data_IF_814274104767
#
_entry.id   IF_814274104767
#
_cell.length_a   1.000
_cell.length_b   1.000
_cell.length_c   1.000
_cell.angle_alpha   90.00
_cell.angle_beta   90.00
_cell.angle_gamma   90.00
#
_symmetry.space_group_name_H-M   'P 1'
#
loop_
_entity.id
_entity.type
_entity.pdbx_description
1 polymer ?
#
# COMPACT_ATOMS: atom_id res chain seq x y z
N UNK A 1 -2.09 -20.28 -11.25
CA UNK A 1 -1.96 -20.24 -10.21
C UNK A 1 -0.82 -19.14 -10.04
N UNK A 2 -1.17 -18.07 -9.58
CA UNK A 2 -0.17 -16.58 -8.58
C UNK A 2 0.83 -17.11 -7.79
N UNK A 3 2.51 -16.95 -8.47
CA UNK A 3 3.44 -17.01 -7.79
C UNK A 3 3.35 -16.14 -6.57
N UNK A 4 3.78 -16.24 -5.65
CA UNK A 4 4.56 -15.28 -4.88
C UNK A 4 5.80 -14.83 -4.77
N UNK A 5 6.02 -13.84 -5.63
CA UNK A 5 7.18 -13.07 -6.11
C UNK A 5 7.77 -11.64 -5.28
N UNK A 6 8.88 -12.07 -5.18
CA UNK A 6 9.29 -10.53 -4.36
C UNK A 6 10.74 -9.94 -5.10
N UNK A 7 10.85 -9.12 -5.34
CA UNK A 7 11.85 -8.56 -6.57
C UNK A 7 12.59 -7.71 -5.65
N UNK A 8 13.82 -7.62 -6.17
CA UNK A 8 14.76 -6.55 -5.36
C UNK A 8 14.66 -5.30 -5.86
N UNK A 9 14.98 -3.98 -4.01
CA UNK A 9 14.94 -2.79 -4.56
C UNK A 9 15.07 -2.30 -5.81
N UNK A 10 14.13 -1.88 -5.95
CA UNK A 10 13.96 -0.60 -7.10
C UNK A 10 14.16 0.54 -6.91
N UNK A 11 14.83 1.65 -7.50
CA UNK A 11 14.71 3.01 -7.41
C UNK A 11 13.51 3.62 -7.79
N UNK A 12 13.21 3.00 -9.26
CA UNK A 12 12.27 3.47 -9.92
C UNK A 12 10.81 3.83 -9.68
N UNK A 13 10.29 2.77 -8.34
CA UNK A 13 9.12 2.54 -7.60
C UNK A 13 8.68 4.10 -7.18
N UNK A 14 9.75 4.79 -6.25
CA UNK A 14 9.17 6.46 -6.54
C UNK A 14 8.60 7.03 -7.44
N UNK A 15 9.24 6.87 -8.44
CA UNK A 15 8.81 7.37 -10.14
C UNK A 15 7.02 6.91 -10.27
N UNK A 16 7.08 5.67 -10.35
CA UNK A 16 5.94 4.73 -10.61
C UNK A 16 4.83 5.13 -10.03
N UNK A 17 5.29 5.59 -8.51
CA UNK A 17 4.15 6.22 -7.50
C UNK A 17 3.62 7.85 -7.80
N UNK A 18 4.78 8.33 -8.56
CA UNK A 18 4.36 9.80 -8.66
C UNK A 18 3.80 9.81 -9.83
N UNK A 19 3.73 9.42 -10.79
CA UNK A 19 3.20 9.01 -12.08
C UNK A 19 1.47 8.74 -11.86
N UNK A 20 1.30 7.74 -11.28
CA UNK A 20 0.60 7.35 -11.03
C UNK A 20 -0.33 8.27 -9.92
N UNK A 21 0.12 8.20 -8.92
CA UNK A 21 -0.48 9.50 -8.12
C UNK A 21 -1.12 10.79 -8.50
N UNK A 22 -0.13 11.27 -9.59
CA UNK A 22 -1.12 12.26 -10.52
C UNK A 22 -2.26 12.23 -11.27
N UNK A 23 -2.25 11.30 -11.93
CA UNK A 23 -3.30 10.79 -12.73
C UNK A 23 -4.89 10.37 -11.07
N UNK A 24 -4.49 9.93 -10.68
CA UNK A 24 -5.42 9.72 -9.11
C UNK A 24 -5.71 10.93 -8.54
N UNK A 25 -4.77 11.96 -8.51
CA UNK A 25 -5.53 13.16 -8.16
C UNK A 25 -6.55 13.67 -8.85
N UNK A 26 -6.18 14.00 -10.40
CA UNK A 26 -6.76 14.46 -11.34
C UNK A 26 -8.46 14.50 -11.05
N UNK A 27 -8.49 12.83 -10.72
CA UNK A 27 -9.71 12.28 -10.75
C UNK A 27 -10.12 12.44 -9.71
N UNK A 28 -9.53 12.31 -8.42
CA UNK A 28 -10.18 13.19 -7.23
C UNK A 28 -10.75 14.37 -7.11
N UNK A 29 -10.40 15.24 -7.58
CA UNK A 29 -10.17 16.74 -7.85
C UNK A 29 -9.97 17.43 -6.54
N UNK A 30 -10.86 17.81 -6.24
CA UNK A 30 -10.57 19.14 -5.14
C UNK A 30 -11.28 18.09 -3.86
N UNK A 31 -11.87 16.80 -3.91
CA UNK A 31 -11.79 16.03 -2.38
C UNK A 31 -10.30 15.84 -2.17
N UNK A 32 -9.67 15.35 -2.85
CA UNK A 32 -8.10 15.14 -2.52
C UNK A 32 -8.12 15.99 -1.58
N UNK A 33 -6.36 15.26 -0.18
CA UNK A 33 -6.48 16.39 0.33
C UNK A 33 -4.63 15.76 0.24
N UNK A 34 -4.26 14.54 0.58
CA UNK A 34 -3.13 13.87 0.25
C UNK A 34 -3.21 12.52 -0.22
N UNK A 35 -2.14 12.73 -1.29
CA UNK A 35 -1.90 10.68 -1.68
C UNK A 35 -0.72 10.63 -0.94
N UNK A 36 -0.32 8.97 -0.56
CA UNK A 36 0.63 9.03 0.02
C UNK A 36 1.16 7.80 -0.97
N UNK A 37 2.86 7.62 -0.79
CA UNK A 37 3.37 5.88 -1.30
C UNK A 37 3.32 5.19 0.02
N UNK A 38 2.72 4.22 0.31
CA UNK A 38 2.78 3.28 1.22
C UNK A 38 3.27 1.98 1.09
N UNK A 39 3.09 0.96 1.92
CA UNK A 39 3.32 -0.24 1.52
C UNK A 39 4.83 -0.63 1.17
N UNK A 40 5.64 -1.90 0.94
CA UNK A 40 6.73 -2.01 0.81
C UNK A 40 7.51 -1.34 0.16
N UNK A 41 6.76 -0.85 -1.53
CA UNK A 41 7.54 -0.06 -2.56
C UNK A 41 8.00 1.07 -1.67
N UNK A 42 7.13 1.67 -0.64
CA UNK A 42 7.83 2.79 -0.01
C UNK A 42 8.86 2.93 0.67
N UNK A 43 8.82 1.74 0.96
CA UNK A 43 10.43 1.88 1.71
C UNK A 43 11.75 1.67 1.11
N UNK A 44 12.92 1.71 1.61
CA UNK A 44 14.28 1.95 0.38
C UNK A 44 14.51 0.35 0.78
N UNK A 45 15.41 0.16 -0.25
CA UNK A 45 16.24 -0.64 -0.16
C UNK A 45 15.79 -1.81 0.45
N UNK A 46 14.53 -2.57 0.46
CA UNK A 46 13.78 -3.61 0.53
C UNK A 46 13.28 -4.31 -0.61
N UNK A 47 13.70 -5.77 -0.15
CA UNK A 47 13.03 -6.73 -1.25
C UNK A 47 11.04 -6.40 -0.99
N UNK A 48 10.35 -6.24 -2.39
CA UNK A 48 8.89 -6.09 -2.38
C UNK A 48 8.32 -6.92 -3.43
N UNK A 49 7.38 -6.68 -3.62
CA UNK A 49 6.25 -7.22 -4.70
C UNK A 49 6.17 -5.91 -5.52
N UNK A 50 6.20 -6.33 -6.71
CA UNK A 50 6.57 -4.80 -7.65
C UNK A 50 4.96 -4.48 -7.70
N UNK A 51 4.07 -4.19 -6.28
CA UNK A 51 3.34 -3.59 -6.29
C UNK A 51 3.03 -2.08 -5.89
N UNK A 52 2.22 -0.92 -6.18
CA UNK A 52 2.81 0.25 -5.94
C UNK A 52 1.21 0.81 -5.06
N UNK A 53 1.29 0.77 -3.92
CA UNK A 53 0.14 0.83 -3.02
C UNK A 53 0.24 2.28 -2.54
N UNK A 54 -0.91 3.10 -2.80
CA UNK A 54 -1.10 4.52 -2.23
C UNK A 54 -2.28 4.48 -1.13
N UNK A 55 -2.11 5.25 -0.02
CA UNK A 55 -2.81 5.83 0.27
C UNK A 55 -3.84 7.38 0.34
N UNK A 56 -4.59 7.47 0.11
CA UNK A 56 -5.26 8.93 -0.59
C UNK A 56 -5.95 9.41 0.68
N UNK A 57 -6.15 10.71 1.40
CA UNK A 57 -7.00 11.05 1.90
C UNK A 57 -7.68 12.04 1.49
N UNK A 58 -9.12 12.07 1.68
CA UNK A 58 -10.57 12.72 1.12
C UNK A 58 -10.62 13.47 2.54
N UNK A 59 -11.63 14.81 1.81
CA UNK A 59 -12.45 15.45 2.88
C UNK A 59 -13.76 14.77 2.89
N UNK A 60 -14.32 14.18 1.34
CA UNK A 60 -15.47 13.59 1.72
C UNK A 60 -15.40 11.79 1.24
N UNK A 61 -15.89 10.86 2.03
CA UNK A 61 -15.34 9.64 1.28
C UNK A 61 -16.80 9.19 0.37
N UNK A 62 -18.34 9.66 0.53
CA UNK A 62 -18.87 9.25 0.41
C UNK A 62 -18.53 10.00 -1.69
N UNK A 63 -17.99 11.17 -1.75
CA UNK A 63 -17.70 11.83 -3.05
C UNK A 63 -16.68 10.81 -4.18
N UNK A 64 -16.25 9.87 -3.19
CA UNK A 64 -15.19 8.88 -3.91
C UNK A 64 -16.00 7.93 -4.84
N UNK A 65 -17.24 7.70 -4.62
CA UNK A 65 -18.00 6.92 -5.38
C UNK A 65 -18.46 7.24 -6.83
N UNK A 66 -18.52 8.88 -7.04
CA UNK A 66 -18.91 9.46 -8.10
C UNK A 66 -17.41 9.11 -8.96
N UNK A 67 -16.38 8.77 -8.73
CA UNK A 67 -15.26 8.51 -9.48
C UNK A 67 -15.33 7.39 -9.83
N UNK A 68 -16.00 6.37 -9.96
CA UNK A 68 -15.24 5.05 -10.18
C UNK A 68 -15.47 4.72 -11.33
N UNK A 69 -16.21 5.47 -12.16
CA UNK A 69 -16.21 5.35 -14.33
C UNK A 69 -14.84 5.76 -14.15
N UNK A 70 -14.51 7.05 -13.45
CA UNK A 70 -12.58 7.63 -14.09
C UNK A 70 -11.68 6.53 -13.68
N UNK A 71 -11.97 5.80 -12.70
CA UNK A 71 -10.88 5.27 -11.98
C UNK A 71 -11.39 3.49 -13.07
N UNK A 72 -12.02 3.47 -13.37
CA UNK A 72 -12.14 2.26 -13.87
C UNK A 72 -11.91 2.77 -15.59
N UNK A 73 -11.97 3.65 -16.01
CA UNK A 73 -11.09 4.12 -17.35
C UNK A 73 -9.67 4.35 -17.30
N UNK A 74 -8.99 4.56 -15.71
CA UNK A 74 -7.51 4.35 -15.75
C UNK A 74 -6.92 3.02 -15.75
N UNK A 75 -7.83 2.18 -15.23
CA UNK A 75 -7.67 0.48 -15.19
C UNK A 75 -8.22 -0.28 -13.78
N UNK A 76 -8.49 0.72 -13.20
CA UNK A 76 -8.61 0.03 -12.18
C UNK A 76 -9.88 -0.68 -11.92
N UNK A 77 -10.42 -1.55 -10.90
CA UNK A 77 -11.72 -1.87 -10.48
C UNK A 77 -12.25 -1.31 -8.81
N UNK A 78 -13.06 -1.09 -8.77
CA UNK A 78 -13.82 -0.14 -7.62
C UNK A 78 -14.20 -1.18 -6.90
N UNK A 79 -13.84 -1.52 -5.84
CA UNK A 79 -14.45 -2.50 -4.65
C UNK A 79 -15.21 -2.22 -3.09
N UNK A 80 -15.61 -0.44 -3.00
CA UNK A 80 -16.13 -0.58 -2.15
C UNK A 80 -15.08 -0.73 -0.80
N UNK A 81 -16.01 -0.78 0.15
CA UNK A 81 -15.08 -0.30 1.62
C UNK A 81 -13.90 -2.23 1.32
N UNK A 82 -14.58 -3.05 0.49
CA UNK A 82 -14.06 -4.20 0.59
C UNK A 82 -13.20 -4.77 2.15
N UNK A 83 -14.48 -4.86 2.87
CA UNK A 83 -14.50 -5.34 4.50
C UNK A 83 -13.74 -4.55 5.41
N UNK A 84 -13.87 -3.35 4.92
CA UNK A 84 -13.25 -2.50 5.95
C UNK A 84 -14.19 -0.72 6.08
N UNK A 85 -14.44 -0.68 7.19
CA UNK A 85 -15.91 0.55 7.42
C UNK A 85 -14.99 1.53 6.98
N UNK A 86 -15.35 2.76 5.98
CA UNK A 86 -14.98 3.74 5.77
C UNK A 86 -14.26 3.76 4.86
N UNK A 87 -13.59 2.84 3.93
CA UNK A 87 -12.59 2.58 2.99
C UNK A 87 -13.31 3.31 1.72
N UNK A 88 -12.76 3.27 0.51
CA UNK A 88 -12.61 3.04 -0.59
C UNK A 88 -11.61 2.09 -1.17
N UNK A 89 -11.50 0.90 -1.96
CA UNK A 89 -10.79 0.75 -1.93
C UNK A 89 -10.42 0.25 -3.97
N UNK A 90 -9.07 0.33 -4.67
CA UNK A 90 -9.54 0.04 -5.95
C UNK A 90 -8.30 -0.27 -6.20
N UNK A 91 -7.81 -1.61 -6.74
CA UNK A 91 -6.74 -2.14 -7.56
C UNK A 91 -7.12 -2.35 -9.16
N UNK A 92 -5.50 -2.17 -9.42
CA UNK A 92 -5.54 -2.33 -10.97
C UNK A 92 -4.67 -3.66 -11.45
N UNK A 93 -4.73 -4.35 -12.29
CA UNK A 93 -3.90 -5.47 -12.81
C UNK A 93 -3.40 -4.79 -14.26
N UNK A 94 -2.21 -5.37 -14.74
CA UNK A 94 -1.52 -4.94 -15.81
C UNK A 94 -2.34 -6.07 -17.01
N UNK A 95 -2.20 -5.78 -18.46
CA UNK A 95 -2.37 -6.88 -19.78
C UNK A 95 -2.80 -8.02 -19.41
N UNK A 96 -1.56 -8.80 -18.40
CA UNK A 96 -1.12 -9.97 -18.49
C UNK A 96 -1.82 -10.69 -17.12
N UNK A 97 -2.73 -9.63 -16.31
CA UNK A 97 -3.77 -10.18 -15.61
C UNK A 97 -2.63 -10.34 -14.08
N UNK A 98 -1.84 -9.17 -13.96
CA UNK A 98 -0.87 -9.33 -13.06
C UNK A 98 -1.06 -8.08 -12.07
N UNK A 99 -1.17 -7.92 -10.74
CA UNK A 99 -1.57 -6.83 -9.95
C UNK A 99 -0.23 -5.69 -10.04
N UNK A 100 -0.40 -4.73 -10.20
CA UNK A 100 -0.10 -3.43 -10.22
C UNK A 100 0.34 -2.33 -8.98
N UNK A 101 -1.05 -1.72 -8.67
CA UNK A 101 -1.41 -1.36 -8.24
C UNK A 101 -2.83 -1.22 -6.93
N UNK A 102 -2.18 -0.26 -6.14
CA UNK A 102 -3.57 -0.97 -5.02
C UNK A 102 -4.02 0.91 -4.61
N UNK A 103 -4.98 1.15 -4.27
CA UNK A 103 -5.49 2.63 -3.95
C UNK A 103 -6.08 2.31 -2.79
N UNK A 104 -5.54 2.86 -1.97
CA UNK A 104 -6.36 2.85 -0.49
C UNK A 104 -7.31 4.17 -0.09
N UNK A 105 -8.43 4.19 -0.03
CA UNK A 105 -9.02 5.89 0.08
C UNK A 105 -10.08 5.80 1.33
N UNK A 106 -9.29 7.12 2.47
CA UNK A 106 -9.98 7.27 3.36
C UNK A 106 -10.14 9.04 3.86
N UNK A 107 -11.10 9.09 4.53
CA UNK A 107 -11.25 10.21 5.10
C UNK A 107 -10.00 10.48 5.83
N UNK A 108 -9.50 12.42 5.52
CA UNK A 108 -8.32 12.70 5.93
C UNK A 108 -8.49 12.86 7.34
N UNK A 109 -6.90 12.39 8.23
CA UNK A 109 -6.93 12.10 9.36
C UNK A 109 -7.30 10.91 9.95
N UNK A 110 -7.94 9.99 9.57
CA UNK A 110 -8.28 9.20 10.47
C UNK A 110 -7.91 8.43 10.87
N UNK A 111 -7.46 7.07 11.60
CA UNK A 111 -7.05 6.43 12.24
C UNK A 111 -5.97 5.23 11.27
N UNK A 112 -6.62 4.89 10.26
CA UNK A 112 -6.14 4.10 9.29
C UNK A 112 -5.01 4.84 8.91
N UNK A 113 -5.39 5.62 8.12
CA UNK A 113 -4.45 6.98 7.72
C UNK A 113 -3.09 7.42 8.56
N UNK A 114 -3.18 7.18 9.66
CA UNK A 114 -2.39 7.67 10.97
C UNK A 114 -1.58 6.48 10.59
N UNK A 115 -2.03 5.00 11.36
CA UNK A 115 -1.45 4.24 11.39
C UNK A 115 -0.92 3.51 10.15
N UNK A 116 -1.02 3.81 8.93
CA UNK A 116 -0.45 3.41 7.48
C UNK A 116 0.95 4.02 7.35
N UNK A 117 0.27 5.70 7.79
CA UNK A 117 2.26 6.52 7.70
C UNK A 117 3.05 6.31 8.82
N UNK A 118 2.43 6.13 10.39
CA UNK A 118 3.17 5.82 11.02
C UNK A 118 4.47 4.51 10.81
N UNK A 119 3.33 3.34 9.96
CA UNK A 119 4.84 2.26 9.96
C UNK A 119 5.28 2.28 8.96
N UNK A 120 5.01 2.93 7.67
CA UNK A 120 6.15 3.50 7.05
C UNK A 120 7.02 4.37 7.40
N UNK A 121 6.78 5.11 7.91
CA UNK A 121 7.90 6.05 8.59
C UNK A 121 8.94 5.25 9.00
N UNK A 122 8.35 4.55 10.09
CA UNK A 122 9.00 3.79 11.10
C UNK A 122 10.44 2.96 10.33
N UNK A 123 9.53 2.48 9.39
CA UNK A 123 10.73 1.72 8.38
C UNK A 123 11.33 1.98 7.74
N UNK A 124 10.81 3.83 7.23
CA UNK A 124 12.17 4.50 6.56
C UNK A 124 13.57 4.95 7.64
N UNK A 125 12.75 5.34 9.08
CA UNK A 125 13.91 5.69 9.61
C UNK A 125 14.25 4.59 10.77
N UNK A 126 14.59 3.49 10.47
CA UNK A 126 14.87 1.98 10.89
C UNK A 126 15.29 1.09 10.28
N UNK A 127 16.27 1.09 9.57
CA UNK A 127 17.07 0.13 8.22
C UNK A 127 17.26 -1.34 8.46
N UNK A 128 17.55 -1.26 10.13
CA UNK A 128 17.58 -2.35 10.70
C UNK A 128 16.17 -3.09 10.40
N UNK A 129 15.43 -2.83 10.93
CA UNK A 129 14.17 -3.00 11.13
C UNK A 129 13.37 -3.09 9.74
N UNK A 130 13.71 -2.38 8.99
CA UNK A 130 13.04 -2.62 7.32
C UNK A 130 13.58 -3.99 6.35
N UNK A 131 15.13 -4.31 6.49
CA UNK A 131 16.16 -5.21 6.68
C UNK A 131 15.70 -6.52 7.25
N UNK A 132 15.57 -6.58 8.41
CA UNK A 132 14.62 -8.22 9.21
C UNK A 132 13.44 -8.03 8.19
N UNK A 133 12.22 -7.29 7.93
CA UNK A 133 11.36 -7.61 7.00
C UNK A 133 11.56 -8.03 5.71
N UNK A 134 12.85 -7.35 5.29
CA UNK A 134 12.82 -7.97 3.75
C UNK A 134 13.60 -9.36 3.50
N UNK A 135 14.14 -9.66 4.81
CA UNK A 135 14.31 -10.99 4.69
C UNK A 135 13.83 -11.70 4.84
N UNK A 136 12.55 -11.59 6.43
CA UNK A 136 11.48 -12.20 6.27
C UNK A 136 10.69 -12.66 4.82
N UNK A 137 10.31 -11.60 4.38
CA UNK A 137 9.38 -11.70 3.15
C UNK A 137 9.99 -12.71 2.30
N UNK A 138 11.23 -12.16 1.85
CA UNK A 138 12.50 -13.38 0.57
C UNK A 138 12.40 -14.94 1.73
N UNK A 139 12.38 -15.24 2.40
CA UNK A 139 12.61 -16.39 3.06
C UNK A 139 11.10 -17.29 3.11
N UNK A 140 10.17 -16.11 3.47
CA UNK A 140 8.75 -16.80 3.23
C UNK A 140 8.27 -16.89 1.56
N UNK A 141 8.74 -16.05 0.96
CA UNK A 141 8.32 -16.43 -0.32
C UNK A 141 8.82 -17.37 -0.99
N UNK A 142 10.14 -18.06 -0.52
CA UNK A 142 11.01 -19.18 -0.81
C UNK A 142 9.86 -20.39 -0.06
N UNK A 143 9.80 -20.40 0.68
CA UNK A 143 9.15 -21.09 1.54
C UNK A 143 7.57 -21.53 1.12
N UNK A 144 6.64 -20.89 0.32
CA UNK A 144 5.40 -20.70 -0.23
C UNK A 144 5.52 -19.93 -1.47
N UNK A 145 6.02 -20.45 -1.93
CA UNK A 145 5.97 -20.17 -3.46
C UNK A 145 4.50 -20.00 -4.50
N UNK A 146 3.73 -20.53 -4.31
CA UNK A 146 2.39 -21.15 -4.88
C UNK A 146 1.37 -21.23 -3.50
N UNK A 147 1.41 -20.44 -2.42
CA UNK A 147 0.62 -20.49 -1.60
C UNK A 147 0.51 -18.49 -1.27
N UNK A 148 -0.38 -17.52 -1.42
CA UNK A 148 0.03 -16.78 -0.78
C UNK A 148 -0.36 -16.43 0.75
N UNK A 149 -1.40 -17.39 1.12
CA UNK A 149 -2.22 -17.27 2.46
C UNK A 149 -0.65 -17.34 3.18
N UNK A 150 -0.64 -18.52 2.89
CA UNK A 150 0.45 -18.72 3.64
C UNK A 150 1.73 -17.35 4.11
N UNK A 151 2.40 -17.54 3.16
CA UNK A 151 3.13 -15.97 3.01
C UNK A 151 2.27 -14.39 3.46
N UNK A 152 1.23 -14.36 3.05
CA UNK A 152 0.30 -13.16 4.36
C UNK A 152 0.64 -13.82 6.03
N UNK A 153 0.46 -14.88 5.83
CA UNK A 153 0.13 -15.27 7.14
C UNK A 153 1.65 -15.14 8.08
N UNK A 154 2.61 -16.06 7.32
CA UNK A 154 4.09 -15.71 7.89
C UNK A 154 4.87 -14.13 8.53
N UNK A 155 4.32 -13.11 7.83
CA UNK A 155 4.73 -11.72 8.12
C UNK A 155 3.71 -10.69 8.93
N UNK A 156 2.75 -11.17 9.12
CA UNK A 156 1.40 -10.69 9.56
C UNK A 156 1.61 -10.48 11.07
N UNK A 157 2.30 -11.22 12.09
CA UNK A 157 2.60 -11.05 13.05
C UNK A 157 3.76 -9.81 13.20
N UNK A 158 4.85 -9.74 12.34
CA UNK A 158 6.18 -9.21 12.35
C UNK A 158 5.71 -7.79 12.04
N UNK A 159 4.42 -7.69 11.18
CA UNK A 159 3.60 -6.12 10.91
C UNK A 159 3.04 -5.78 11.88
N UNK A 160 2.42 -6.39 12.35
CA UNK A 160 1.60 -5.93 13.54
C UNK A 160 2.58 -5.76 14.96
N UNK A 161 4.11 -6.56 15.02
CA UNK A 161 4.67 -6.01 16.21
C UNK A 161 5.64 -4.68 15.67
N UNK A 162 5.73 -4.23 14.34
CA UNK A 162 6.26 -2.76 13.92
C UNK A 162 5.31 -2.17 14.26
N UNK A 163 4.13 -2.37 13.55
CA UNK A 163 3.29 -1.12 13.44
C UNK A 163 2.68 -0.50 15.06
N UNK A 164 2.74 -1.46 16.31
CA UNK A 164 2.79 -1.35 17.63
C UNK A 164 3.90 -0.51 18.11
N UNK A 165 5.15 -0.76 17.68
CA UNK A 165 6.41 0.01 17.66
C UNK A 165 6.13 1.72 16.82
N UNK A 166 5.69 1.39 15.92
CA UNK A 166 5.33 2.95 15.15
C UNK A 166 4.90 4.13 15.89
N UNK A 167 3.34 3.24 16.18
CA UNK A 167 2.76 3.91 17.11
C UNK A 167 3.17 4.07 18.19
N UNK A 168 4.02 3.51 19.08
CA UNK A 168 4.30 4.07 20.72
C UNK A 168 5.08 5.21 20.70
N UNK A 169 6.30 4.95 19.27
CA UNK A 169 6.88 6.51 19.00
C UNK A 169 6.75 7.31 18.73
N UNK A 170 5.47 7.57 17.66
CA UNK A 170 4.91 8.82 17.47
C UNK A 170 4.27 9.19 19.00
N UNK A 171 3.87 8.73 19.38
CA UNK A 171 2.80 8.98 20.57
C UNK A 171 4.14 10.31 21.85
N UNK A 172 5.47 9.44 21.51
CA UNK A 172 6.41 10.31 22.25
C UNK A 172 6.92 11.34 21.36
N UNK A 173 6.58 11.52 20.37
CA UNK A 173 7.32 12.80 19.82
C UNK A 173 6.25 14.05 19.74
#
# INVERSE_FOLDING_TARGET
MKQVQVHPPNPHWPHAFEAEAAQVSRILGDNVVHIHHIGSTAIPNIYAKPVIDMLAEVSNIDRVDACNAAMAALGYTALGEYGLPGRRYFRKDNAEGVRTHHVHIFLAGSPEVIRHLAFRDFMRANPDCAQQYSDLKRALAAQYPNDIDSYMDGKDEFVKAMEKRAMEEQALS
#
